data_IF_347371166653
#
_entry.id   IF_347371166653
#
_cell.length_a   1.000
_cell.length_b   1.000
_cell.length_c   1.000
_cell.angle_alpha   90.00
_cell.angle_beta   90.00
_cell.angle_gamma   90.00
#
_symmetry.space_group_name_H-M   'P 1'
#
loop_
_entity.id
_entity.type
_entity.pdbx_description
1 polymer ?
#
# COMPACT_ATOMS: atom_id res chain seq x y z
N UNK A 1 8.77 -3.71 5.34
CA UNK A 1 7.53 -3.17 5.71
C UNK A 1 7.02 -2.14 5.01
N UNK A 2 5.61 -1.78 5.08
CA UNK A 2 5.12 -1.06 4.90
C UNK A 2 5.32 0.33 5.16
N UNK A 3 5.75 1.42 4.68
CA UNK A 3 5.75 2.59 4.72
C UNK A 3 4.73 3.23 5.27
N UNK A 4 4.82 4.05 6.70
CA UNK A 4 3.96 4.62 7.73
C UNK A 4 3.41 6.10 6.15
N UNK A 5 2.05 5.84 6.25
CA UNK A 5 1.54 7.02 5.43
C UNK A 5 0.96 8.40 6.66
N UNK A 6 1.42 9.38 5.94
CA UNK A 6 1.27 10.69 6.82
C UNK A 6 -0.65 10.87 6.64
N UNK A 7 -1.05 10.68 5.54
CA UNK A 7 -2.56 10.40 5.25
C UNK A 7 -3.08 9.49 6.46
N UNK A 8 -4.16 9.54 6.99
CA UNK A 8 -4.63 8.82 7.54
C UNK A 8 -6.26 8.66 6.75
N UNK A 9 -6.55 9.45 6.14
CA UNK A 9 -7.74 9.42 5.48
C UNK A 9 -8.14 9.55 4.03
N UNK A 10 -8.44 9.41 3.39
CA UNK A 10 -8.70 8.66 1.88
C UNK A 10 -9.61 9.93 1.40
N UNK A 11 -9.31 11.23 0.33
CA UNK A 11 -9.36 12.26 0.09
C UNK A 11 -10.24 12.07 -0.95
N UNK A 12 -10.72 10.71 -1.37
CA UNK A 12 -11.47 10.23 -2.34
C UNK A 12 -12.77 9.39 -1.81
N UNK A 13 -14.40 9.84 -1.66
CA UNK A 13 -15.41 8.85 -1.48
C UNK A 13 -15.35 7.21 -1.94
N UNK A 14 -14.53 7.15 -3.07
CA UNK A 14 -14.03 5.62 -3.83
C UNK A 14 -12.59 5.09 -3.54
N UNK A 15 -12.26 3.99 -3.12
CA UNK A 15 -11.11 3.28 -2.85
C UNK A 15 -10.60 2.53 -4.17
N UNK A 16 -9.53 2.64 -4.14
CA UNK A 16 -8.97 1.76 -5.34
C UNK A 16 -7.90 0.62 -5.12
N UNK A 17 -8.07 -0.60 -5.02
CA UNK A 17 -7.30 -1.59 -4.67
C UNK A 17 -6.19 -2.02 -6.08
N UNK A 18 -4.67 -1.72 -5.89
CA UNK A 18 -4.07 -2.43 -7.08
C UNK A 18 -3.47 -3.49 -6.44
N UNK A 19 -4.19 -4.14 -5.37
CA UNK A 19 -3.83 -5.55 -4.90
C UNK A 19 -5.01 -5.67 -3.87
N UNK A 20 -4.67 -7.34 -3.90
CA UNK A 20 -5.93 -7.62 -2.97
C UNK A 20 -5.11 -8.57 -2.07
N UNK A 21 -4.10 -9.39 -2.44
CA UNK A 21 -3.13 -10.41 -1.86
C UNK A 21 -1.31 -10.12 -2.09
N UNK A 22 -0.30 -10.41 -1.22
CA UNK A 22 0.43 -10.04 -2.08
C UNK A 22 1.09 -10.64 -3.06
N UNK A 23 0.72 -11.73 -3.39
CA UNK A 23 0.66 -12.67 -4.92
C UNK A 23 0.37 -11.76 -5.84
N UNK A 24 -0.67 -10.76 -5.84
CA UNK A 24 -1.11 -10.07 -6.90
C UNK A 24 0.38 -8.87 -6.75
N UNK A 25 0.95 -9.02 -6.02
CA UNK A 25 2.39 -7.74 -6.44
C UNK A 25 3.93 -8.29 -6.65
N UNK A 26 4.39 -8.11 -7.88
CA UNK A 26 6.04 -8.34 -7.62
C UNK A 26 6.58 -8.77 -6.77
N UNK A 27 7.59 -9.76 -6.83
CA UNK A 27 8.50 -10.19 -5.53
C UNK A 27 9.13 -9.16 -4.79
N UNK A 28 9.56 -8.07 -5.67
CA UNK A 28 9.84 -6.91 -5.15
C UNK A 28 9.18 -5.73 -4.20
N UNK A 29 7.90 -5.86 -4.31
CA UNK A 29 6.81 -5.24 -3.51
C UNK A 29 6.17 -5.81 -2.72
N UNK A 30 5.87 -5.63 -2.17
CA UNK A 30 4.46 -5.52 -0.54
C UNK A 30 3.36 -4.94 -1.10
N UNK A 31 2.01 -5.84 -0.70
CA UNK A 31 0.61 -5.35 -0.44
C UNK A 31 0.37 -4.46 0.85
N UNK A 32 -0.03 -3.11 0.88
CA UNK A 32 0.02 -2.16 2.10
C UNK A 32 -0.97 -1.83 1.80
N UNK A 33 -2.02 -1.82 3.02
CA UNK A 33 -3.16 -1.39 3.06
C UNK A 33 -3.18 0.44 3.27
N UNK A 34 -3.54 1.04 2.26
CA UNK A 34 -3.84 2.67 2.67
C UNK A 34 -4.99 2.67 2.74
N UNK A 35 -5.59 3.87 3.52
CA UNK A 35 -6.84 4.96 3.63
C UNK A 35 -7.67 5.17 2.12
N UNK A 36 -6.94 4.82 0.94
CA UNK A 36 -7.13 4.35 -0.52
C UNK A 36 -7.73 3.61 -0.78
N UNK A 37 -6.96 2.39 0.08
CA UNK A 37 -7.59 1.44 -1.21
C UNK A 37 -5.60 0.72 -0.98
N UNK A 38 -5.63 -1.14 -1.23
CA UNK A 38 -4.42 -1.79 -0.94
C UNK A 38 -3.67 -1.47 -2.09
N UNK A 39 -2.54 -1.18 -2.10
CA UNK A 39 -1.28 -0.73 -3.26
C UNK A 39 -0.19 -1.38 -3.24
N UNK A 40 0.59 -2.12 -4.44
CA UNK A 40 1.71 -2.55 -4.15
C UNK A 40 2.75 -1.31 -4.31
N UNK A 41 3.46 -1.47 -3.06
CA UNK A 41 4.89 -0.70 -2.86
C UNK A 41 5.90 -1.74 -3.30
N UNK A 42 6.95 -0.58 -3.14
CA UNK A 42 8.69 -1.41 -3.10
C UNK A 42 8.62 -1.89 -1.41
N UNK A 43 9.34 -2.97 -1.22
CA UNK A 43 9.72 -3.38 0.22
C UNK A 43 10.97 -2.38 0.71
N UNK A 44 10.15 -1.55 1.30
CA UNK A 44 11.05 -0.25 2.09
C UNK A 44 11.68 -1.45 3.49
N UNK A 45 13.03 -1.31 3.59
CA UNK A 45 13.96 -1.70 4.64
C UNK A 45 13.96 -1.46 5.97
N UNK A 46 13.79 0.35 5.97
CA UNK A 46 13.23 1.19 7.12
C UNK A 46 12.49 2.31 6.94
N UNK A 47 11.73 2.70 8.08
CA UNK A 47 11.15 3.84 7.73
C UNK A 47 11.90 4.41 8.06
N UNK A 48 12.12 5.58 7.50
CA UNK A 48 12.75 7.33 7.46
C UNK A 48 11.93 7.51 8.79
#
# INVERSE_FOLDING_TARGET
FCPGFTDEVCPFDYKINDCCAQSDCPSYAICCVQPCGNVCRRKADKPI
#
